data_IF_268567648531
#
_entry.id   IF_268567648531
#
_cell.length_a   1.000
_cell.length_b   1.000
_cell.length_c   1.000
_cell.angle_alpha   90.00
_cell.angle_beta   90.00
_cell.angle_gamma   90.00
#
_symmetry.space_group_name_H-M   'P 1'
#
loop_
_entity.id
_entity.type
_entity.pdbx_description
1 polymer ?
#
# COMPACT_ATOMS: atom_id res chain seq x y z
N UNK A 1 22.20 -25.64 -3.69
CA UNK A 1 22.03 -24.20 -3.27
C UNK A 1 21.23 -23.33 -4.47
N UNK A 2 20.21 -22.60 -3.80
CA UNK A 2 19.62 -21.57 -4.80
C UNK A 2 20.42 -20.64 -4.79
N UNK A 3 20.49 -20.07 -6.09
CA UNK A 3 21.21 -19.30 -6.56
C UNK A 3 20.24 -17.96 -6.22
N UNK A 4 20.56 -16.63 -5.30
CA UNK A 4 19.63 -15.98 -4.86
C UNK A 4 20.05 -14.69 -5.97
N UNK A 5 18.87 -14.15 -6.60
CA UNK A 5 19.50 -13.25 -8.16
C UNK A 5 18.51 -11.71 -7.50
N UNK A 6 19.48 -10.81 -7.44
CA UNK A 6 18.85 -9.33 -7.74
C UNK A 6 18.58 -8.58 -8.47
N UNK A 7 17.66 -8.20 -8.93
CA UNK A 7 17.12 -7.18 -10.06
C UNK A 7 16.48 -5.89 -9.03
N UNK A 8 17.78 -4.68 -9.80
CA UNK A 8 17.58 -3.38 -9.43
C UNK A 8 16.61 -2.44 -10.08
N UNK A 9 16.20 -1.67 -9.23
CA UNK A 9 15.22 -0.90 -9.84
C UNK A 9 15.78 0.61 -9.53
N UNK A 10 16.47 1.25 -10.70
CA UNK A 10 16.84 2.50 -10.28
C UNK A 10 15.93 3.41 -9.99
N UNK A 11 14.77 3.23 -10.98
CA UNK A 11 13.61 4.65 -11.11
C UNK A 11 13.24 4.40 -9.47
N UNK A 12 13.29 4.00 -9.01
CA UNK A 12 12.47 3.45 -7.68
C UNK A 12 13.44 4.28 -6.75
N UNK A 13 13.14 5.16 -6.41
CA UNK A 13 14.00 6.00 -5.32
C UNK A 13 13.16 6.19 -3.74
N UNK A 14 14.18 6.71 -3.20
CA UNK A 14 13.75 7.43 -1.42
C UNK A 14 13.18 8.92 -1.86
N UNK A 15 13.18 9.26 -2.61
CA UNK A 15 13.58 11.08 -2.59
C UNK A 15 11.86 11.92 -2.38
N UNK A 16 10.76 10.38 -2.79
CA UNK A 16 9.05 10.63 -2.16
C UNK A 16 9.04 9.76 -1.65
N UNK A 17 7.25 10.23 -1.33
CA UNK A 17 6.43 9.06 -0.47
C UNK A 17 5.84 8.26 -1.63
N UNK A 18 5.67 9.00 -2.92
CA UNK A 18 4.91 7.85 -3.96
C UNK A 18 6.25 6.71 -4.32
N UNK A 19 7.32 7.38 -4.71
CA UNK A 19 8.06 6.32 -4.92
C UNK A 19 8.15 5.18 -3.83
N UNK A 20 8.48 5.77 -2.56
CA UNK A 20 8.38 4.67 -1.67
C UNK A 20 7.26 3.73 -1.72
N UNK A 21 5.88 3.71 -1.90
CA UNK A 21 4.75 3.19 -2.20
C UNK A 21 4.68 2.23 -3.48
N UNK A 22 5.56 3.14 -4.42
CA UNK A 22 5.85 2.11 -5.97
C UNK A 22 6.46 0.82 -5.27
N UNK A 23 7.55 1.24 -4.92
CA UNK A 23 8.27 -0.08 -3.98
C UNK A 23 7.48 -1.01 -3.52
N UNK A 24 7.05 -0.90 -2.61
CA UNK A 24 6.14 -1.35 -1.55
C UNK A 24 4.98 -1.86 -2.54
N UNK A 25 4.37 -1.46 -3.44
CA UNK A 25 3.04 -1.69 -3.97
C UNK A 25 3.81 -3.25 -5.40
N UNK A 26 4.75 -2.54 -5.41
CA UNK A 26 5.42 -3.65 -6.18
C UNK A 26 6.19 -4.71 -5.71
N UNK A 27 6.68 -4.85 -4.57
CA UNK A 27 6.91 -6.05 -3.47
C UNK A 27 5.61 -6.83 -3.34
N UNK A 28 4.65 -6.15 -3.19
CA UNK A 28 3.01 -6.00 -2.94
C UNK A 28 2.30 -7.09 -4.37
N UNK A 29 2.55 -6.94 -5.15
CA UNK A 29 2.27 -7.94 -6.53
C UNK A 29 2.86 -8.58 -6.58
N UNK A 30 4.19 -8.47 -6.48
CA UNK A 30 4.97 -9.52 -6.83
C UNK A 30 4.89 -10.76 -5.67
N UNK A 31 5.01 -10.80 -4.48
CA UNK A 31 5.09 -11.83 -3.18
C UNK A 31 3.40 -12.42 -3.89
N UNK A 32 2.28 -12.02 -4.63
CA UNK A 32 1.69 -12.52 -4.94
C UNK A 32 1.41 -13.96 -5.70
N UNK A 33 2.60 -13.92 -6.16
CA UNK A 33 3.50 -14.93 -7.50
C UNK A 33 3.99 -16.10 -6.81
N UNK A 34 2.81 -17.32 -6.94
CA UNK A 34 3.24 -18.40 -6.04
C UNK A 34 4.69 -19.43 -6.59
N UNK A 35 5.25 -19.14 -7.62
CA UNK A 35 6.60 -19.58 -8.05
C UNK A 35 7.93 -19.07 -7.68
N UNK A 36 7.42 -17.30 -6.79
CA UNK A 36 8.69 -16.85 -6.36
C UNK A 36 8.37 -16.94 -4.33
N UNK A 37 8.34 -18.17 -3.83
CA UNK A 37 8.06 -18.08 -2.26
C UNK A 37 9.30 -17.29 -1.32
N UNK A 38 9.94 -16.99 -2.28
CA UNK A 38 11.42 -16.24 -1.00
C UNK A 38 11.70 -14.93 -1.51
N UNK A 39 10.42 -14.24 -2.06
CA UNK A 39 10.77 -13.45 -2.68
C UNK A 39 10.76 -11.96 -1.55
N UNK A 40 11.89 -11.35 -1.33
CA UNK A 40 11.89 -9.87 -0.35
C UNK A 40 12.62 -8.86 -1.48
N UNK A 41 12.24 -7.56 -0.77
CA UNK A 41 12.53 -6.11 -1.41
C UNK A 41 12.94 -5.70 -0.92
N UNK A 42 14.21 -4.64 -0.81
CA UNK A 42 15.19 -3.74 0.18
C UNK A 42 15.29 -2.60 -0.51
N UNK A 43 15.71 -1.90 0.49
CA UNK A 43 16.71 -0.27 -0.36
C UNK A 43 18.15 -0.56 -0.21
N UNK A 44 18.67 -0.21 -1.27
CA UNK A 44 19.88 -0.21 -1.82
C UNK A 44 20.79 0.67 -2.27
N UNK A 45 21.54 1.59 -1.98
CA UNK A 45 22.16 2.34 -2.71
C UNK A 45 20.68 3.41 -3.40
N UNK A 46 20.40 4.12 -2.37
CA UNK A 46 19.28 4.78 -2.84
C UNK A 46 17.94 4.25 -3.82
N UNK A 47 17.95 3.07 -4.55
CA UNK A 47 17.13 2.35 -4.97
C UNK A 47 16.33 1.34 -4.54
N UNK A 48 15.27 0.99 -5.01
CA UNK A 48 14.61 -0.55 -4.59
C UNK A 48 15.34 -1.67 -5.44
N UNK A 49 15.88 -2.67 -4.70
CA UNK A 49 16.04 -3.65 -5.49
C UNK A 49 15.16 -5.02 -4.92
N UNK A 50 15.09 -5.87 -5.85
CA UNK A 50 14.10 -7.16 -5.41
C UNK A 50 15.27 -8.53 -5.56
N UNK A 51 14.84 -9.29 -4.45
CA UNK A 51 15.46 -10.55 -4.26
C UNK A 51 15.01 -11.45 -4.61
N UNK A 52 15.25 -12.71 -4.89
CA UNK A 52 14.56 -13.74 -4.87
C UNK A 52 15.33 -15.09 -5.95
N UNK A 53 15.01 -16.16 -6.00
CA UNK A 53 15.24 -17.16 -6.74
C UNK A 53 14.71 -17.18 -8.32
N UNK A 54 15.67 -17.45 -8.87
CA UNK A 54 15.29 -17.75 -10.71
C UNK A 54 14.69 -16.17 -11.01
N UNK A 55 14.77 -15.10 -10.35
CA UNK A 55 14.14 -13.56 -10.70
C UNK A 55 15.02 -12.93 -11.78
N UNK A 56 14.31 -12.77 -12.86
CA UNK A 56 14.78 -11.70 -13.53
C UNK A 56 13.89 -10.08 -13.81
N UNK A 57 14.30 -9.07 -14.74
CA UNK A 57 13.69 -8.41 -14.99
C UNK A 57 12.01 -8.66 -16.02
N UNK A 58 12.90 -9.87 -17.13
CA UNK A 58 12.14 -10.03 -18.17
C UNK A 58 10.87 -10.85 -17.37
N UNK A 59 11.00 -11.75 -16.28
CA UNK A 59 9.77 -12.67 -15.43
C UNK A 59 9.19 -11.59 -14.89
N UNK A 60 9.27 -10.58 -14.45
CA UNK A 60 8.99 -9.75 -13.32
C UNK A 60 7.94 -8.64 -14.84
N UNK A 61 8.34 -8.57 -15.45
CA UNK A 61 7.91 -7.50 -16.59
C UNK A 61 6.63 -8.23 -17.28
N UNK A 62 6.71 -10.10 -17.26
CA UNK A 62 5.98 -10.68 -18.05
C UNK A 62 4.56 -10.92 -17.31
N UNK A 63 4.98 -11.08 -15.85
CA UNK A 63 3.85 -11.16 -14.80
C UNK A 63 3.08 -10.03 -14.47
N UNK A 64 3.99 -9.09 -14.33
CA UNK A 64 3.00 -7.67 -13.98
C UNK A 64 1.99 -7.30 -15.44
N UNK A 65 2.60 -7.52 -16.85
CA UNK A 65 1.30 -7.19 -17.77
C UNK A 65 0.80 -8.54 -18.14
N UNK A 66 1.02 -9.89 -18.00
CA UNK A 66 -0.06 -10.86 -17.93
C UNK A 66 -1.08 -11.46 -17.31
N UNK A 67 -0.30 -11.63 -16.13
CA UNK A 67 -1.08 -11.91 -14.77
C UNK A 67 -1.06 -11.51 -13.42
N UNK A 68 -0.49 -10.51 -13.36
CA UNK A 68 -0.80 -9.69 -11.91
C UNK A 68 -2.67 -9.47 -12.00
N UNK A 69 -3.40 -9.39 -11.15
CA UNK A 69 -4.47 -8.56 -11.02
C UNK A 69 -4.02 -7.63 -9.66
N UNK A 70 -4.84 -6.09 -9.79
CA UNK A 70 -4.39 -5.23 -8.27
C UNK A 70 -5.65 -6.08 -7.71
N UNK A 71 -5.27 -5.50 -6.40
CA UNK A 71 -6.22 -5.96 -5.36
C UNK A 71 -7.33 -5.23 -5.55
N UNK A 72 -8.74 -5.59 -5.44
CA UNK A 72 -10.13 -5.42 -5.68
C UNK A 72 -9.84 -4.13 -4.26
N UNK A 73 -10.71 -3.38 -4.70
CA UNK A 73 -10.70 -2.32 -3.35
C UNK A 73 -12.13 -2.32 -2.66
N UNK A 74 -12.02 -2.90 -1.69
CA UNK A 74 -13.48 -2.96 -0.96
C UNK A 74 -13.57 -1.89 -0.14
N UNK A 75 -14.75 -1.66 -0.31
CA UNK A 75 -15.09 -0.15 0.70
C UNK A 75 -15.61 -0.67 1.62
N UNK A 76 -14.18 -0.90 2.52
CA UNK A 76 -14.55 -1.36 4.41
C UNK A 76 -14.96 0.03 4.75
N UNK A 77 -15.29 1.43 4.54
CA UNK A 77 -15.31 2.38 5.27
C UNK A 77 -17.00 2.90 5.00
N UNK A 78 -17.71 1.37 4.55
CA UNK A 78 -19.15 1.78 4.69
C UNK A 78 -19.97 0.83 6.01
N UNK A 79 -19.27 1.13 6.54
CA UNK A 79 -20.27 0.93 7.88
C UNK A 79 -21.53 1.57 7.96
N UNK A 80 -22.39 0.64 7.94
CA UNK A 80 -24.32 1.28 8.11
C UNK A 80 -24.31 2.64 8.69
N UNK A 81 -24.42 3.57 8.17
CA UNK A 81 -24.72 4.87 8.20
C UNK A 81 -26.60 4.93 8.17
N UNK A 82 -26.72 4.48 9.73
CA UNK A 82 -28.26 4.42 10.03
C UNK A 82 -28.02 5.33 11.48
N UNK A 83 -27.41 5.52 11.82
CA UNK A 83 -27.25 6.33 13.31
C UNK A 83 -26.90 7.82 13.52
N UNK A 84 -26.06 7.95 12.75
CA UNK A 84 -25.16 9.38 12.77
C UNK A 84 -26.11 10.87 12.87
N UNK A 85 -27.16 10.85 12.65
CA UNK A 85 -28.10 12.10 12.35
C UNK A 85 -28.81 12.52 13.85
N UNK A 86 -28.55 11.46 14.91
CA UNK A 86 -28.99 11.42 16.23
C UNK A 86 -28.28 12.22 17.04
N UNK A 87 -26.81 12.09 16.74
CA UNK A 87 -25.60 12.22 17.35
C UNK A 87 -25.17 13.47 17.44
N UNK A 88 -25.24 14.00 16.09
CA UNK A 88 -24.86 15.34 15.34
C UNK A 88 -25.58 16.24 16.21
N UNK A 89 -26.84 16.08 16.50
CA UNK A 89 -28.01 17.03 16.63
C UNK A 89 -28.10 17.04 18.32
N UNK A 90 -27.32 16.15 18.94
CA UNK A 90 -27.34 16.42 20.07
C UNK A 90 -26.22 17.45 20.81
N UNK A 91 -25.43 17.05 20.11
CA UNK A 91 -24.62 17.74 19.92
C UNK A 91 -24.24 19.00 19.64
N UNK A 92 -24.86 19.69 18.55
CA UNK A 92 -25.21 20.75 18.36
C UNK A 92 -25.92 21.55 19.40
N UNK A 93 -26.58 21.27 19.99
CA UNK A 93 -27.94 21.64 21.05
C UNK A 93 -27.28 21.65 22.30
N UNK A 94 -26.30 20.97 22.61
CA UNK A 94 -25.35 20.92 23.70
C UNK A 94 -24.50 22.61 23.42
N UNK A 95 -24.00 22.26 22.65
CA UNK A 95 -22.94 23.94 22.27
C UNK A 95 -23.66 24.90 22.43
N UNK A 96 -25.26 25.32 21.98
CA UNK A 96 -25.74 26.20 22.16
C UNK A 96 -26.57 26.01 23.24
N UNK A 97 -26.75 25.37 24.38
CA UNK A 97 -27.16 25.60 25.19
C UNK A 97 -26.24 25.91 26.84
N UNK A 98 -25.33 26.61 26.53
CA UNK A 98 -24.23 26.98 27.35
C UNK A 98 -24.83 28.84 26.94
N UNK A 99 -25.35 28.93 28.02
CA UNK A 99 -25.62 30.64 28.42
C UNK A 99 -23.88 31.58 28.20
N UNK A 100 -23.81 32.46 27.64
CA UNK A 100 -22.53 33.90 27.57
C UNK A 100 -22.66 34.37 28.95
N UNK A 101 -22.85 33.96 29.93
CA UNK A 101 -22.26 34.68 31.29
C UNK A 101 -21.55 33.78 32.39
N UNK A 102 -20.24 33.69 31.81
CA UNK A 102 -19.08 33.81 33.31
C UNK A 102 -17.76 34.40 31.66
N UNK A 103 -17.92 35.81 31.96
CA UNK A 103 -16.60 36.61 31.02
C UNK A 103 -16.86 37.70 32.38
#
# INVERSE_FOLDING_TARGET
MSELTAVHFEGITLDNLGQYLCGIGLLSALSKNKNWSNIRGCWQNEHFVILGDKISVEAIEDYLLNNWKPTEYRKIWVSDKKDKKKADKNIWELRNSIPDEEL
#
